data_IF_995225631028
#
_entry.id   IF_995225631028
#
_cell.length_a   1.000
_cell.length_b   1.000
_cell.length_c   1.000
_cell.angle_alpha   90.00
_cell.angle_beta   90.00
_cell.angle_gamma   90.00
#
_symmetry.space_group_name_H-M   'P 1'
#
loop_
_entity.id
_entity.type
_entity.pdbx_description
1 polymer ?
#
# COMPACT_ATOMS: atom_id res chain seq x y z
N UNK A 1 -22.97 26.52 -2.76
CA UNK A 1 -23.27 25.21 -2.15
C UNK A 1 -22.75 23.78 -2.43
N UNK A 2 -22.12 23.84 -1.03
CA UNK A 2 -21.72 22.33 -1.34
C UNK A 2 -21.83 20.95 -1.64
N UNK A 3 -21.57 20.07 -2.88
CA UNK A 3 -22.29 18.94 -2.62
C UNK A 3 -22.32 17.91 -1.61
N UNK A 4 -22.75 17.31 -0.98
CA UNK A 4 -22.62 16.39 0.33
C UNK A 4 -22.57 15.20 0.03
N UNK A 5 -21.13 15.12 0.24
CA UNK A 5 -20.67 13.67 -0.29
C UNK A 5 -21.34 12.72 0.88
N UNK A 6 -22.49 12.55 0.14
CA UNK A 6 -22.91 11.14 0.91
C UNK A 6 -22.44 9.74 0.86
N UNK A 7 -21.67 9.38 1.48
CA UNK A 7 -20.59 8.54 1.77
C UNK A 7 -22.12 7.42 1.94
N UNK A 8 -21.92 5.99 1.45
CA UNK A 8 -22.73 4.61 2.12
C UNK A 8 -21.61 4.40 2.51
N UNK A 9 -22.03 3.44 4.32
CA UNK A 9 -21.25 3.10 4.88
C UNK A 9 -20.76 1.80 4.91
N UNK A 10 -19.53 2.02 4.03
CA UNK A 10 -18.78 0.60 4.50
C UNK A 10 -19.05 -0.23 5.24
N UNK A 11 -19.32 -1.58 4.87
CA UNK A 11 -19.37 -2.38 6.11
C UNK A 11 -17.84 -2.52 6.59
N UNK A 12 -18.25 -2.50 8.42
CA UNK A 12 -16.55 -2.64 9.12
C UNK A 12 -15.84 -3.73 8.90
N UNK A 13 -14.62 -3.04 8.37
CA UNK A 13 -13.30 -4.38 8.01
C UNK A 13 -13.75 -5.61 9.13
N UNK A 14 -13.31 -6.74 8.20
CA UNK A 14 -12.97 -7.77 8.75
C UNK A 14 -11.52 -7.90 9.16
N UNK A 15 -11.68 -7.58 10.58
CA UNK A 15 -10.47 -7.74 11.65
C UNK A 15 -10.12 -9.21 11.77
N UNK A 16 -10.38 -9.94 11.36
CA UNK A 16 -9.96 -11.86 11.39
C UNK A 16 -8.83 -11.80 11.25
N UNK A 17 -8.36 -11.13 10.07
CA UNK A 17 -6.80 -11.35 9.48
C UNK A 17 -5.77 -10.75 10.82
N UNK A 18 -6.35 -10.26 11.63
CA UNK A 18 -4.98 -9.77 13.07
C UNK A 18 -4.99 -10.89 14.23
N UNK A 19 -6.27 -11.87 13.89
CA UNK A 19 -6.22 -12.71 14.73
C UNK A 19 -4.60 -13.63 14.43
N UNK A 20 -4.24 -13.49 13.14
CA UNK A 20 -2.91 -14.33 12.72
C UNK A 20 -1.85 -14.02 12.76
N UNK A 21 -1.80 -12.33 13.87
CA UNK A 21 -0.31 -11.86 14.08
C UNK A 21 0.11 -12.80 15.05
N UNK A 22 0.27 -13.55 15.03
CA UNK A 22 0.97 -14.59 15.93
C UNK A 22 2.70 -14.33 16.42
N UNK A 23 2.90 -13.27 17.32
CA UNK A 23 4.19 -13.47 17.61
C UNK A 23 4.91 -12.04 18.07
N UNK A 24 3.95 -11.38 18.72
CA UNK A 24 4.07 -9.69 19.48
C UNK A 24 3.83 -8.70 18.92
N UNK A 25 4.07 -7.42 19.10
CA UNK A 25 3.54 -6.00 18.48
C UNK A 25 3.89 -6.08 16.81
N UNK A 26 3.00 -5.92 16.02
CA UNK A 26 3.08 -5.75 14.50
C UNK A 26 4.53 -4.60 14.10
N UNK A 27 5.39 -4.86 13.31
CA UNK A 27 5.89 -3.73 12.59
C UNK A 27 5.15 -3.51 10.99
N UNK A 28 4.64 -1.83 10.30
CA UNK A 28 3.30 -2.48 9.41
C UNK A 28 4.24 -0.68 8.83
N UNK A 29 3.57 -0.87 7.54
CA UNK A 29 3.97 0.18 7.38
C UNK A 29 2.62 1.53 6.65
N UNK A 30 3.40 2.73 6.08
CA UNK A 30 2.74 4.18 5.36
C UNK A 30 3.28 3.94 4.68
N UNK A 31 3.14 3.45 3.11
CA UNK A 31 4.20 3.65 2.22
C UNK A 31 3.42 4.41 0.76
N UNK A 32 3.32 5.67 0.92
CA UNK A 32 2.44 6.85 -0.15
C UNK A 32 3.43 6.48 -1.44
N UNK A 33 3.33 6.83 -2.67
CA UNK A 33 4.05 7.18 -3.79
C UNK A 33 3.69 8.53 -4.14
N UNK A 34 5.08 9.41 -3.67
CA UNK A 34 5.14 10.82 -4.16
C UNK A 34 4.62 11.03 -5.79
N UNK A 35 3.25 10.65 -6.43
CA UNK A 35 2.81 11.00 -8.04
C UNK A 35 2.02 12.25 -7.52
N UNK A 36 1.52 12.72 -6.48
CA UNK A 36 1.06 13.51 -6.63
C UNK A 36 0.52 13.92 -4.72
N UNK A 37 -0.38 15.36 -4.17
CA UNK A 37 -0.78 15.52 -2.87
C UNK A 37 -1.60 14.22 -2.20
N UNK A 38 -1.90 14.35 -1.09
CA UNK A 38 -2.74 13.71 0.05
C UNK A 38 -3.98 13.98 -0.56
N UNK A 39 -5.12 12.90 -0.51
CA UNK A 39 -6.39 12.84 -0.51
C UNK A 39 -6.93 11.73 0.80
N UNK A 40 -8.32 12.64 1.09
CA UNK A 40 -8.78 11.79 2.00
C UNK A 40 -8.92 9.94 2.33
N UNK A 41 -8.36 9.15 0.57
CA UNK A 41 -7.89 8.41 0.91
C UNK A 41 -6.60 7.71 1.41
N UNK A 42 -5.97 8.49 1.75
CA UNK A 42 -4.37 8.40 1.91
C UNK A 42 -4.95 8.55 3.61
N UNK A 43 -5.53 9.65 4.20
CA UNK A 43 -5.91 9.61 5.28
C UNK A 43 -6.80 8.51 5.75
N UNK A 44 -7.56 7.82 5.27
CA UNK A 44 -8.25 6.28 5.52
C UNK A 44 -7.27 5.54 5.74
N UNK A 45 -6.06 5.34 5.06
CA UNK A 45 -4.72 4.40 5.12
C UNK A 45 -4.20 5.02 5.85
N UNK A 46 -3.65 6.22 6.74
CA UNK A 46 -2.97 6.12 7.98
C UNK A 46 -3.97 6.24 8.91
N UNK A 47 -5.18 5.94 9.12
CA UNK A 47 -6.46 5.87 10.38
C UNK A 47 -5.83 4.52 10.19
N UNK A 48 -5.96 3.46 9.19
CA UNK A 48 -5.74 2.08 9.56
C UNK A 48 -4.76 1.38 10.05
N UNK A 49 -3.85 2.36 9.10
CA UNK A 49 -2.27 1.89 9.49
C UNK A 49 -1.63 2.14 10.54
N UNK A 50 -1.76 3.00 11.31
CA UNK A 50 -1.43 3.82 12.70
C UNK A 50 -2.68 3.13 13.96
N UNK A 51 -4.03 2.97 13.40
CA UNK A 51 -4.87 2.73 14.26
C UNK A 51 -4.65 1.01 14.88
N UNK A 52 -4.25 0.67 13.54
CA UNK A 52 -4.26 -1.14 14.09
C UNK A 52 -3.13 -1.45 14.63
N UNK A 53 -1.72 -0.56 14.31
CA UNK A 53 -0.30 -0.76 14.80
C UNK A 53 -0.79 -0.10 16.64
N UNK A 54 -0.99 0.72 17.09
CA UNK A 54 -1.14 1.44 17.83
C UNK A 54 -2.08 0.60 19.02
N UNK A 55 -3.17 0.30 18.37
CA UNK A 55 -4.07 -0.85 19.50
C UNK A 55 -3.67 -2.13 19.75
N UNK A 56 -2.16 -2.72 18.97
CA UNK A 56 -1.12 -3.84 19.56
C UNK A 56 0.32 -3.52 19.85
N UNK A 57 0.70 -2.11 20.42
CA UNK A 57 1.51 -2.33 20.75
C UNK A 57 2.57 -1.57 19.57
N UNK A 58 2.35 -1.94 18.54
CA UNK A 58 3.18 -1.88 16.77
C UNK A 58 3.30 -0.35 16.78
N UNK A 59 5.00 -0.93 15.98
CA UNK A 59 5.55 0.22 15.26
C UNK A 59 4.67 0.70 13.66
N UNK A 60 5.53 1.91 13.51
CA UNK A 60 4.78 2.14 11.99
C UNK A 60 5.95 2.69 11.19
N UNK A 61 6.51 2.22 10.07
CA UNK A 61 7.38 2.66 9.15
C UNK A 61 7.03 3.96 8.13
N UNK A 62 7.47 4.46 7.83
CA UNK A 62 7.48 5.49 6.81
C UNK A 62 7.92 5.34 5.67
N UNK A 63 7.63 4.85 4.40
CA UNK A 63 7.91 4.20 3.16
C UNK A 63 7.64 5.63 1.89
N UNK A 64 8.75 5.83 1.32
CA UNK A 64 8.91 6.76 0.27
C UNK A 64 8.29 5.97 -1.13
N UNK A 65 7.87 5.40 -1.69
CA UNK A 65 7.75 4.78 -2.94
C UNK A 65 7.64 5.46 -4.04
N UNK A 66 8.99 5.82 -4.28
CA UNK A 66 9.65 6.39 -5.43
C UNK A 66 10.12 6.03 -6.71
N UNK A 67 10.15 4.27 -6.55
CA UNK A 67 10.62 3.69 -8.03
C UNK A 67 10.18 3.98 -9.31
N UNK A 68 8.96 4.22 -9.22
CA UNK A 68 8.45 5.24 -10.68
C UNK A 68 9.29 6.32 -10.66
N UNK A 69 9.93 6.47 -11.01
CA UNK A 69 10.69 7.96 -10.98
C UNK A 69 10.45 8.75 -12.21
N UNK A 70 9.65 8.42 -12.98
CA UNK A 70 8.93 9.29 -14.16
C UNK A 70 7.88 10.53 -13.25
N UNK A 71 7.25 9.32 -12.45
CA UNK A 71 5.79 10.24 -12.44
C UNK A 71 6.12 10.68 -10.32
N UNK A 72 6.95 10.30 -9.67
CA UNK A 72 7.02 10.66 -8.28
C UNK A 72 8.11 12.32 -8.65
N UNK A 73 7.62 13.52 -7.50
CA UNK A 73 8.44 14.72 -7.86
C UNK A 73 8.82 15.01 -6.45
N UNK A 74 9.90 15.64 -6.34
CA UNK A 74 10.27 15.35 -5.23
C UNK A 74 9.29 17.01 -4.14
N UNK A 75 8.78 18.00 -4.94
CA UNK A 75 7.38 19.06 -4.32
C UNK A 75 6.18 17.84 -3.62
N UNK A 76 5.82 16.67 -4.28
CA UNK A 76 5.09 16.10 -3.79
C UNK A 76 5.38 15.52 -2.64
N UNK A 77 6.79 14.82 -2.27
CA UNK A 77 7.22 14.01 -1.35
C UNK A 77 7.45 15.43 0.49
N UNK A 78 8.15 16.62 -0.42
CA UNK A 78 7.85 17.43 0.41
C UNK A 78 6.33 17.71 0.70
N UNK A 79 5.45 17.61 0.24
CA UNK A 79 4.24 17.74 0.69
C UNK A 79 3.54 17.06 1.23
N UNK A 80 3.60 15.69 0.92
CA UNK A 80 3.47 14.80 1.85
C UNK A 80 3.89 14.44 3.29
N UNK A 81 4.97 15.15 3.33
CA UNK A 81 5.77 14.95 4.54
C UNK A 81 5.38 16.00 5.38
N UNK A 82 5.03 17.12 5.06
CA UNK A 82 4.40 18.81 5.90
C UNK A 82 2.74 18.05 5.91
N UNK A 83 1.93 17.46 5.10
CA UNK A 83 0.80 16.91 5.76
C UNK A 83 0.59 15.45 6.58
N UNK A 84 1.58 14.64 6.67
CA UNK A 84 1.30 14.08 7.59
C UNK A 84 1.91 14.53 9.46
N UNK A 85 2.80 15.57 8.66
CA UNK A 85 3.28 16.18 10.08
C UNK A 85 2.04 17.28 10.57
N UNK A 86 1.28 17.86 9.70
CA UNK A 86 0.06 18.30 10.27
C UNK A 86 -0.71 17.69 10.79
N UNK A 87 -1.31 16.19 9.70
CA UNK A 87 -2.46 15.74 10.31
C UNK A 87 -2.08 14.85 11.72
N UNK A 88 -1.05 15.02 12.20
CA UNK A 88 -0.42 14.52 13.10
C UNK A 88 -0.31 12.69 13.30
N UNK A 89 0.20 11.92 12.46
CA UNK A 89 0.41 11.14 12.36
C UNK A 89 2.13 10.84 12.02
N UNK A 90 2.71 10.28 12.94
CA UNK A 90 4.15 10.30 14.00
C UNK A 90 4.70 9.12 13.41
N UNK A 91 5.43 8.95 12.13
CA UNK A 91 5.60 7.03 12.08
C UNK A 91 6.98 7.13 13.32
N UNK A 92 7.12 6.07 13.74
CA UNK A 92 8.27 5.52 14.55
C UNK A 92 10.20 5.48 13.76
N UNK A 93 9.81 4.99 12.31
CA UNK A 93 10.83 4.94 11.32
C UNK A 93 10.67 5.32 10.22
N UNK A 94 11.88 5.66 9.24
CA UNK A 94 11.90 5.84 7.92
C UNK A 94 11.24 7.27 7.66
N UNK A 95 11.50 8.82 9.01
CA UNK A 95 10.93 9.82 8.76
C UNK A 95 12.20 10.74 8.57
N UNK A 96 13.50 10.22 9.20
CA UNK A 96 14.69 11.08 9.12
C UNK A 96 15.87 10.55 9.58
N UNK A 97 16.52 10.18 8.15
CA UNK A 97 16.12 10.68 6.63
C UNK A 97 14.81 9.70 6.42
N UNK A 98 14.49 10.17 5.59
CA UNK A 98 13.27 9.71 4.36
C UNK A 98 13.77 8.61 4.48
N UNK A 99 12.90 7.07 4.21
CA UNK A 99 13.12 6.01 3.75
C UNK A 99 12.69 5.62 2.51
N UNK A 100 13.53 5.79 1.92
CA UNK A 100 13.06 6.13 0.04
C UNK A 100 13.36 4.84 -0.63
N UNK A 101 12.58 3.72 -1.48
CA UNK A 101 12.62 2.95 -2.40
C UNK A 101 13.53 3.15 -2.90
N UNK A 102 14.08 4.75 -4.03
CA UNK A 102 14.78 4.50 -4.84
C UNK A 102 16.65 4.24 -4.10
N UNK A 103 16.61 4.91 -3.21
CA UNK A 103 18.05 4.29 -2.38
C UNK A 103 18.21 2.89 -2.36
N UNK A 104 17.34 2.22 -2.33
CA UNK A 104 17.49 0.78 -2.22
C UNK A 104 17.58 -0.39 -3.33
N UNK A 105 18.09 0.39 -4.82
CA UNK A 105 17.94 0.13 -6.11
C UNK A 105 18.46 -1.64 -5.95
N UNK A 106 20.09 -1.35 -5.48
CA UNK A 106 20.70 -2.72 -5.12
C UNK A 106 20.01 -3.81 -4.71
N UNK A 107 19.73 -3.55 -3.51
CA UNK A 107 18.44 -4.68 -2.89
C UNK A 107 17.51 -5.60 -4.14
N UNK A 108 16.88 -4.36 -4.93
CA UNK A 108 16.17 -5.35 -5.75
C UNK A 108 16.63 -5.61 -7.14
N UNK A 109 17.87 -5.54 -7.09
CA UNK A 109 18.82 -6.68 -8.07
C UNK A 109 19.35 -7.51 -7.41
N UNK A 110 20.03 -7.48 -6.31
CA UNK A 110 20.00 -8.70 -5.57
C UNK A 110 19.09 -9.65 -5.74
N UNK A 111 18.04 -9.38 -4.76
CA UNK A 111 16.48 -10.09 -5.30
C UNK A 111 15.86 -10.88 -6.34
N UNK A 112 16.51 -9.90 -7.69
CA UNK A 112 16.26 -10.82 -8.62
C UNK A 112 17.12 -11.30 -9.18
N UNK A 113 18.63 -11.56 -8.96
CA UNK A 113 19.53 -12.20 -9.47
C UNK A 113 19.67 -13.36 -8.56
N UNK A 114 19.18 -13.43 -7.16
CA UNK A 114 18.69 -14.60 -6.85
C UNK A 114 17.68 -15.55 -7.06
N UNK A 115 16.35 -14.80 -7.58
CA UNK A 115 15.45 -15.79 -8.43
C UNK A 115 15.88 -16.28 -9.37
N UNK A 116 17.08 -15.58 -10.44
CA UNK A 116 17.35 -15.91 -11.76
C UNK A 116 18.22 -17.36 -11.53
N UNK A 117 19.02 -17.30 -10.36
CA UNK A 117 20.30 -18.35 -10.01
C UNK A 117 19.21 -19.64 -9.82
N UNK A 118 17.94 -19.56 -9.18
CA UNK A 118 17.15 -20.40 -9.01
C UNK A 118 16.07 -20.78 -10.47
N UNK A 119 16.40 -20.47 -11.40
CA UNK A 119 16.07 -20.38 -12.66
C UNK A 119 14.32 -19.81 -13.27
N UNK A 120 14.46 -19.13 -12.13
CA UNK A 120 12.67 -18.57 -11.75
C UNK A 120 12.55 -17.27 -12.83
N UNK A 121 13.18 -16.65 -13.21
CA UNK A 121 13.80 -15.67 -13.63
C UNK A 121 13.28 -15.97 -15.38
N UNK A 122 12.63 -14.82 -16.24
CA UNK A 122 12.09 -15.24 -17.85
C UNK A 122 12.36 -13.90 -18.51
N UNK A 123 12.71 -13.40 -19.83
CA UNK A 123 12.35 -12.42 -20.68
C UNK A 123 10.82 -12.81 -20.86
N UNK A 124 10.30 -11.49 -21.24
CA UNK A 124 9.10 -11.38 -21.83
C UNK A 124 8.61 -10.14 -22.84
N UNK A 125 7.99 -10.39 -24.24
CA UNK A 125 7.68 -9.50 -24.91
C UNK A 125 6.60 -8.82 -24.87
N UNK A 126 5.56 -9.26 -24.08
CA UNK A 126 4.05 -9.17 -24.04
C UNK A 126 3.82 -7.64 -23.32
N UNK A 127 3.09 -6.42 -24.14
CA UNK A 127 2.95 -5.25 -24.18
C UNK A 127 1.70 -5.08 -23.04
N UNK A 128 1.69 -4.31 -22.19
CA UNK A 128 0.57 -4.03 -21.17
C UNK A 128 -0.61 -4.32 -22.04
N UNK A 129 -1.34 -3.84 -22.86
CA UNK A 129 -1.91 -3.92 -24.13
C UNK A 129 -2.70 -5.45 -24.42
N UNK A 130 -1.65 -6.42 -24.34
CA UNK A 130 -1.33 -7.78 -24.81
C UNK A 130 -2.20 -8.72 -23.38
N UNK A 131 -1.71 -8.21 -22.58
CA UNK A 131 -1.98 -8.78 -21.54
C UNK A 131 -2.96 -8.29 -20.68
N UNK A 132 -3.21 -7.17 -20.85
CA UNK A 132 -4.84 -6.18 -20.26
C UNK A 132 -5.08 -6.69 -18.44
N UNK A 133 -5.98 -7.17 -18.53
CA UNK A 133 -6.70 -7.28 -17.03
C UNK A 133 -6.29 -8.69 -16.83
N UNK A 134 -6.54 -9.40 -17.67
CA UNK A 134 -6.25 -11.35 -17.39
C UNK A 134 -5.34 -11.80 -16.26
N UNK A 135 -5.35 -12.50 -15.49
CA UNK A 135 -3.81 -13.63 -15.18
C UNK A 135 -3.29 -13.48 -16.33
N UNK A 136 -1.92 -13.62 -16.02
CA UNK A 136 -0.79 -13.68 -16.94
C UNK A 136 -0.63 -15.35 -17.53
N UNK A 137 -0.78 -15.89 -18.74
CA UNK A 137 -1.26 -17.25 -19.27
C UNK A 137 0.51 -17.52 -19.50
N UNK A 138 1.34 -17.23 -19.20
CA UNK A 138 3.05 -17.83 -18.89
C UNK A 138 3.41 -18.01 -20.40
N UNK A 139 2.63 -17.56 -21.68
CA UNK A 139 2.98 -17.89 -23.21
C UNK A 139 4.32 -17.24 -23.35
N UNK A 140 5.61 -16.32 -22.62
CA UNK A 140 6.69 -16.54 -23.15
C UNK A 140 8.04 -17.38 -21.94
N UNK A 141 7.25 -18.02 -20.98
CA UNK A 141 7.81 -18.95 -19.96
C UNK A 141 9.07 -19.89 -20.91
N UNK A 142 8.40 -20.54 -21.51
CA UNK A 142 9.33 -21.38 -22.36
C UNK A 142 9.97 -21.12 -23.68
N UNK A 143 9.77 -19.85 -24.18
CA UNK A 143 10.64 -19.40 -25.61
C UNK A 143 11.90 -19.19 -25.57
N UNK A 144 12.52 -19.27 -24.38
CA UNK A 144 14.09 -18.99 -24.54
C UNK A 144 14.50 -17.27 -24.69
N UNK A 145 13.53 -16.71 -24.80
CA UNK A 145 13.52 -15.60 -25.20
C UNK A 145 15.20 -14.96 -24.64
N UNK A 146 15.56 -14.56 -25.44
CA UNK A 146 16.79 -13.03 -24.53
C UNK A 146 16.77 -12.32 -24.02
N UNK A 147 17.38 -12.08 -23.02
CA UNK A 147 17.54 -10.90 -22.41
C UNK A 147 17.81 -9.67 -22.56
N UNK A 148 17.09 -8.63 -23.40
CA UNK A 148 17.13 -7.70 -23.99
C UNK A 148 16.77 -6.50 -23.04
N UNK A 149 17.40 -5.51 -23.05
CA UNK A 149 16.86 -4.20 -22.60
C UNK A 149 15.57 -3.85 -22.73
N UNK A 150 15.04 -4.36 -23.78
CA UNK A 150 13.74 -4.20 -24.43
C UNK A 150 12.74 -4.98 -23.78
N UNK A 151 13.22 -5.41 -23.36
CA UNK A 151 12.35 -7.24 -22.82
C UNK A 151 11.96 -6.49 -21.30
N UNK A 152 10.40 -6.99 -20.91
CA UNK A 152 10.42 -7.16 -19.53
C UNK A 152 10.92 -8.56 -19.26
N UNK A 153 11.33 -8.53 -17.09
CA UNK A 153 11.74 -9.57 -16.51
C UNK A 153 10.16 -10.44 -16.16
N UNK A 154 10.01 -11.13 -16.02
CA UNK A 154 8.82 -12.06 -15.24
C UNK A 154 9.41 -13.43 -14.06
N UNK A 155 9.05 -13.27 -13.23
CA UNK A 155 9.14 -14.69 -12.28
C UNK A 155 8.00 -15.80 -12.33
N UNK A 156 8.44 -16.81 -12.67
CA UNK A 156 7.55 -17.78 -12.50
C UNK A 156 7.12 -18.24 -11.16
N UNK A 157 6.06 -18.05 -10.75
CA UNK A 157 5.42 -18.41 -9.79
C UNK A 157 4.35 -19.36 -10.46
N UNK A 158 4.29 -20.83 -9.54
CA UNK A 158 3.59 -22.46 -9.75
C UNK A 158 2.82 -21.88 -9.19
N UNK A 159 1.53 -22.34 -9.39
CA UNK A 159 0.21 -22.28 -8.94
C UNK A 159 -0.23 -21.25 -8.46
N UNK A 160 0.15 -20.26 -8.71
CA UNK A 160 -0.72 -18.94 -8.76
C UNK A 160 -1.48 -18.36 -9.69
N UNK A 161 -2.71 -18.28 -9.47
CA UNK A 161 -3.88 -18.12 -10.11
C UNK A 161 -3.90 -16.72 -10.92
N UNK A 162 -3.19 -15.76 -10.62
CA UNK A 162 -3.21 -14.72 -10.85
C UNK A 162 -1.97 -14.74 -12.23
N UNK A 163 -0.74 -15.91 -12.41
CA UNK A 163 -0.08 -15.79 -13.24
C UNK A 163 1.25 -15.24 -12.84
N UNK A 164 2.39 -14.98 -13.56
CA UNK A 164 3.82 -14.27 -13.64
C UNK A 164 3.73 -13.16 -13.50
N UNK A 165 4.50 -12.97 -12.62
CA UNK A 165 4.63 -11.36 -12.37
C UNK A 165 5.57 -10.78 -13.04
N UNK A 166 5.18 -9.76 -13.11
CA UNK A 166 6.37 -8.84 -13.91
C UNK A 166 7.14 -8.25 -12.86
N UNK A 167 8.25 -8.46 -13.24
CA UNK A 167 9.22 -7.81 -11.82
C UNK A 167 10.07 -6.63 -12.52
N UNK A 168 10.22 -6.42 -13.76
CA UNK A 168 10.90 -5.36 -14.33
C UNK A 168 10.27 -5.30 -15.47
N UNK A 169 9.97 -3.94 -15.85
CA UNK A 169 9.36 -3.40 -17.15
C UNK A 169 10.16 -3.22 -18.08
N UNK A 170 9.61 -3.02 -19.51
CA UNK A 170 10.55 -2.84 -20.98
C UNK A 170 11.66 -1.71 -20.99
N UNK A 171 11.53 -0.90 -19.95
CA UNK A 171 12.08 0.70 -19.68
C UNK A 171 12.77 0.74 -19.06
N UNK A 172 13.08 -1.02 -18.25
CA UNK A 172 13.99 -1.09 -17.53
C UNK A 172 13.78 -0.57 -15.69
N UNK A 173 12.28 -0.15 -15.31
CA UNK A 173 11.54 0.09 -13.68
C UNK A 173 11.01 -1.05 -13.46
N UNK A 174 11.24 -1.27 -11.98
CA UNK A 174 11.32 -2.23 -10.98
C UNK A 174 9.25 -1.88 -10.91
N UNK A 175 8.88 -2.87 -10.92
CA UNK A 175 7.24 -2.88 -10.72
C UNK A 175 6.57 -2.85 -9.38
N UNK A 176 5.49 -1.96 -8.98
CA UNK A 176 4.99 -2.13 -7.97
C UNK A 176 4.83 -3.42 -6.93
N UNK A 177 5.08 -4.13 -7.53
CA UNK A 177 4.66 -5.69 -7.26
C UNK A 177 5.75 -6.17 -6.46
N UNK A 178 7.10 -6.43 -7.14
CA UNK A 178 8.43 -6.42 -7.21
C UNK A 178 9.28 -5.71 -6.04
N UNK A 179 8.79 -4.58 -5.77
CA UNK A 179 9.45 -3.60 -4.90
C UNK A 179 8.63 -3.56 -3.48
N UNK A 180 7.61 -3.42 -3.80
CA UNK A 180 7.36 -3.52 -2.30
C UNK A 180 7.15 -4.88 -1.69
N UNK A 181 7.40 -6.22 -2.16
CA UNK A 181 7.60 -7.02 -1.69
C UNK A 181 8.51 -7.57 -1.59
N UNK A 182 9.49 -6.94 -1.79
CA UNK A 182 11.14 -6.95 -1.77
C UNK A 182 11.55 -6.37 -0.24
N UNK A 183 10.55 -4.95 -0.38
CA UNK A 183 11.07 -3.90 0.79
C UNK A 183 9.84 -4.49 1.97
N UNK A 184 9.06 -5.18 2.29
CA UNK A 184 8.23 -5.92 3.11
C UNK A 184 9.51 -7.04 3.83
N UNK A 185 9.53 -7.66 2.96
CA UNK A 185 10.70 -8.84 3.22
C UNK A 185 12.01 -7.95 4.21
N UNK A 186 12.58 -7.02 3.62
CA UNK A 186 14.14 -6.57 4.16
C UNK A 186 13.57 -5.83 5.56
N UNK A 187 12.64 -5.14 5.46
CA UNK A 187 12.65 -4.16 6.54
C UNK A 187 11.77 -4.79 7.74
N UNK A 188 11.56 -6.36 7.04
CA UNK A 188 10.88 -7.28 8.64
C UNK A 188 9.32 -6.95 8.89
N UNK A 189 8.52 -6.61 7.62
CA UNK A 189 7.10 -5.78 8.13
C UNK A 189 6.00 -7.64 8.30
N UNK A 190 5.51 -7.25 9.34
CA UNK A 190 4.67 -8.17 9.93
C UNK A 190 2.92 -7.75 9.53
N UNK A 191 2.71 -6.70 9.40
CA UNK A 191 1.69 -6.21 8.93
C UNK A 191 1.42 -5.68 7.68
N UNK A 192 0.80 -5.88 6.66
CA UNK A 192 0.41 -5.10 5.32
C UNK A 192 -1.05 -4.34 5.53
N UNK A 193 -1.11 -3.29 5.93
CA UNK A 193 -2.72 -2.59 5.58
C UNK A 193 -2.81 -1.58 4.44
N UNK A 194 -3.44 -1.83 3.65
CA UNK A 194 -3.37 -1.05 2.47
C UNK A 194 -5.73 -0.91 1.63
N UNK A 195 -5.69 -0.45 0.58
CA UNK A 195 -6.54 -0.63 0.01
C UNK A 195 -7.15 -1.14 -0.46
N UNK A 196 -8.22 -2.27 -0.42
CA UNK A 196 -9.05 -2.97 -1.12
C UNK A 196 -9.29 -2.82 -2.35
N UNK A 197 -8.91 -2.29 -3.51
CA UNK A 197 -8.00 -2.33 -4.89
C UNK A 197 -6.78 -2.62 -4.88
N UNK A 198 -6.48 -3.55 -4.21
CA UNK A 198 -4.89 -4.04 -4.07
C UNK A 198 -4.79 -5.97 -3.59
N UNK A 199 -6.06 -6.10 -2.96
CA UNK A 199 -6.41 -7.35 -2.70
C UNK A 199 -6.33 -8.80 -3.79
N UNK A 200 -6.42 -8.75 -4.71
CA UNK A 200 -6.16 -9.21 -6.10
C UNK A 200 -4.40 -9.59 -6.19
N UNK A 201 -3.82 -8.51 -5.85
CA UNK A 201 -2.55 -8.75 -5.61
C UNK A 201 -1.37 -9.30 -4.15
N UNK A 202 -2.33 -9.73 -3.70
CA UNK A 202 -1.78 -10.64 -1.94
C UNK A 202 -0.96 -11.98 -2.34
N UNK A 203 -2.03 -12.67 -3.13
CA UNK A 203 -1.58 -14.06 -3.86
C UNK A 203 -0.11 -13.90 -4.42
N UNK A 204 0.14 -13.37 -5.41
CA UNK A 204 1.17 -12.76 -5.77
C UNK A 204 2.79 -12.35 -5.26
N UNK A 205 2.09 -11.17 -4.24
CA UNK A 205 2.99 -11.17 -3.47
C UNK A 205 3.56 -12.20 -2.08
N UNK A 206 2.59 -12.64 -1.78
CA UNK A 206 2.84 -13.93 -0.99
C UNK A 206 3.91 -15.20 -1.40
N UNK A 207 3.76 -15.15 -2.84
CA UNK A 207 4.28 -16.38 -3.56
C UNK A 207 5.64 -15.87 -4.00
N UNK A 208 5.73 -14.74 -4.31
CA UNK A 208 7.05 -13.81 -4.44
C UNK A 208 8.22 -14.17 -3.52
N UNK A 209 7.12 -13.22 -2.09
CA UNK A 209 7.99 -13.43 -0.57
C UNK A 209 8.50 -15.16 -0.34
N UNK A 210 8.04 -15.91 -0.70
CA UNK A 210 8.55 -17.49 -0.78
C UNK A 210 9.27 -17.51 -1.28
N UNK A 211 9.49 -17.41 -2.21
CA UNK A 211 10.31 -17.50 -3.24
C UNK A 211 11.81 -17.11 -2.50
N UNK A 212 11.41 -15.68 -2.25
CA UNK A 212 12.94 -15.18 -2.36
C UNK A 212 12.74 -15.09 -0.37
N UNK A 213 12.97 -16.72 0.10
CA UNK A 213 12.78 -17.06 1.13
C UNK A 213 11.90 -16.37 2.25
N UNK A 214 11.27 -16.09 2.57
CA UNK A 214 10.23 -15.30 3.69
C UNK A 214 9.88 -16.46 4.61
N UNK A 215 10.08 -17.06 5.61
CA UNK A 215 9.25 -18.03 6.23
C UNK A 215 7.61 -17.92 6.88
N UNK A 216 7.69 -16.31 7.83
CA UNK A 216 6.54 -16.16 7.83
C UNK A 216 5.87 -15.24 7.20
N UNK A 217 4.91 -15.18 5.89
CA UNK A 217 4.59 -14.38 5.63
C UNK A 217 3.73 -12.88 6.79
N UNK A 218 3.68 -12.20 6.13
CA UNK A 218 2.54 -11.14 6.92
C UNK A 218 1.51 -11.19 6.72
N UNK A 219 0.68 -10.72 8.24
CA UNK A 219 -0.86 -10.38 8.01
C UNK A 219 -1.08 -9.68 6.73
N UNK A 220 -2.54 -9.66 6.15
CA UNK A 220 -3.25 -8.67 4.92
C UNK A 220 -4.16 -8.15 5.91
N UNK A 221 -4.23 -6.78 5.83
CA UNK A 221 -5.81 -5.84 5.79
C UNK A 221 -6.08 -5.12 4.98
N UNK A 222 -7.12 -5.61 4.02
CA UNK A 222 -7.73 -4.69 2.83
C UNK A 222 -8.57 -3.87 3.62
N UNK A 223 -8.35 -2.44 3.64
CA UNK A 223 -9.67 -1.19 4.02
C UNK A 223 -10.29 -1.18 2.83
N UNK A 224 -11.51 -0.47 3.07
CA UNK A 224 -12.85 -0.10 2.49
C UNK A 224 -11.65 1.24 1.58
N UNK A 225 -12.80 1.60 0.07
CA UNK A 225 -12.24 2.47 -0.40
C UNK A 225 -13.60 3.94 -0.20
N UNK A 226 -12.70 4.81 0.08
CA UNK A 226 -13.66 6.16 -0.18
C UNK A 226 -14.29 6.16 -1.76
N UNK A 227 -15.18 5.99 -2.28
CA UNK A 227 -16.54 6.00 -2.95
C UNK A 227 -17.28 7.27 -3.41
N UNK A 228 -17.56 7.60 -4.62
CA UNK A 228 -18.57 8.72 -4.90
C UNK A 228 -20.07 7.90 -4.93
N UNK A 229 -20.83 8.71 -4.55
CA UNK A 229 -22.28 8.60 -4.62
C UNK A 229 -22.73 7.46 -6.27
N UNK A 230 -21.67 7.22 -6.77
CA UNK A 230 -22.21 6.30 -8.27
C UNK A 230 -21.29 5.06 -8.41
N UNK A 231 -20.85 5.16 -6.83
CA UNK A 231 -19.74 3.65 -6.77
C UNK A 231 -18.36 3.77 -7.61
N UNK A 232 -17.98 4.79 -7.55
CA UNK A 232 -16.46 5.46 -8.73
C UNK A 232 -15.55 5.63 -7.52
N UNK A 233 -14.57 4.98 -7.02
CA UNK A 233 -13.54 5.51 -6.51
C UNK A 233 -12.87 6.84 -6.88
N UNK A 234 -12.54 7.51 -5.22
CA UNK A 234 -12.19 9.18 -5.53
C UNK A 234 -10.91 8.96 -6.31
N UNK A 235 -10.73 9.64 -7.58
CA UNK A 235 -9.49 9.74 -7.81
C UNK A 235 -8.56 11.14 -7.39
N UNK A 236 -7.90 11.50 -7.69
CA UNK A 236 -6.97 12.27 -7.78
C UNK A 236 -7.29 14.00 -8.98
N UNK A 237 -8.35 13.39 -9.45
CA UNK A 237 -8.94 14.41 -10.57
C UNK A 237 -9.88 15.06 -9.97
N UNK A 238 -10.68 14.58 -8.83
CA UNK A 238 -12.06 15.39 -8.17
C UNK A 238 -11.26 16.17 -6.50
N UNK A 239 -11.03 17.59 -7.63
CA UNK A 239 -10.42 18.54 -6.25
C UNK A 239 -10.79 18.85 -4.86
N UNK A 240 -11.95 18.09 -4.64
CA UNK A 240 -12.84 18.22 -3.50
C UNK A 240 -12.44 17.85 -1.99
N UNK A 241 -11.36 17.04 -2.10
CA UNK A 241 -11.28 16.16 -1.13
C UNK A 241 -9.67 15.65 -0.99
N UNK A 242 -8.64 16.93 -1.81
CA UNK A 242 -7.25 16.87 -1.18
C UNK A 242 -7.15 17.47 0.27
N UNK A 243 -6.17 16.99 1.01
CA UNK A 243 -5.82 17.41 2.78
C UNK A 243 -5.41 18.94 2.49
N UNK A 244 -4.84 19.22 1.21
CA UNK A 244 -4.34 20.88 0.98
C UNK A 244 -5.43 21.79 1.01
N UNK A 245 -6.39 21.59 0.34
CA UNK A 245 -7.30 22.14 0.00
C UNK A 245 -8.37 22.04 1.14
N UNK A 246 -8.50 21.31 2.35
CA UNK A 246 -9.28 21.04 3.57
C UNK A 246 -8.48 22.08 4.44
N UNK A 247 -7.22 21.68 4.32
CA UNK A 247 -6.21 23.00 5.27
C UNK A 247 -6.42 23.92 5.16
N UNK A 248 -6.63 24.32 3.89
CA UNK A 248 -6.46 25.73 3.29
C UNK A 248 -8.64 26.54 3.29
N UNK A 249 -9.33 25.20 3.39
CA UNK A 249 -10.43 25.85 3.81
C UNK A 249 -11.00 25.90 5.37
N UNK A 250 -9.77 26.10 5.96
CA UNK A 250 -9.44 25.93 7.66
C UNK A 250 -9.94 24.91 8.69
N UNK A 251 -10.06 24.01 8.16
CA UNK A 251 -10.48 22.67 8.43
C UNK A 251 -9.52 22.09 9.53
N UNK A 252 -9.48 21.60 10.87
CA UNK A 252 -8.45 21.34 11.69
C UNK A 252 -8.37 19.62 11.28
N UNK A 253 -6.34 19.61 11.63
CA UNK A 253 -6.69 18.17 11.33
C UNK A 253 -7.45 17.19 11.93
N UNK A 254 -7.83 17.27 13.35
CA UNK A 254 -8.74 15.99 13.69
C UNK A 254 -10.24 16.10 12.91
N UNK A 255 -10.45 17.07 12.32
CA UNK A 255 -11.72 17.25 11.67
C UNK A 255 -11.30 16.56 10.56
N UNK A 256 -10.42 16.42 9.24
CA UNK A 256 -10.03 15.88 8.42
C UNK A 256 -10.03 14.45 8.83
N UNK A 257 -9.45 13.90 9.45
CA UNK A 257 -8.95 12.81 10.26
C UNK A 257 -11.10 12.07 10.40
N UNK A 258 -11.69 12.86 11.05
CA UNK A 258 -12.81 12.08 11.11
C UNK A 258 -13.81 12.30 10.18
N UNK A 259 -13.59 13.47 9.21
CA UNK A 259 -14.11 13.29 7.94
C UNK A 259 -14.04 11.81 7.17
N UNK A 260 -12.52 11.44 7.24
CA UNK A 260 -12.10 10.29 6.52
C UNK A 260 -12.72 8.84 7.56
N UNK A 261 -12.61 8.67 8.88
CA UNK A 261 -13.02 7.86 9.31
C UNK A 261 -14.65 7.77 9.15
N UNK A 262 -15.56 8.20 8.98
CA UNK A 262 -16.86 8.49 8.82
C UNK A 262 -17.09 8.16 7.61
N UNK A 263 -16.38 8.42 6.34
CA UNK A 263 -16.50 7.87 4.65
C UNK A 263 -16.13 6.61 4.40
N UNK A 264 -15.80 5.84 5.87
CA UNK A 264 -15.20 4.46 5.12
C UNK A 264 -16.08 3.55 6.16
N UNK A 265 -16.91 4.46 7.19
CA UNK A 265 -17.96 4.10 8.61
C UNK A 265 -17.14 3.00 9.55
N UNK A 266 -15.94 3.81 9.88
CA UNK A 266 -15.33 3.55 10.99
C UNK A 266 -15.89 4.48 12.58
N UNK A 267 -16.66 5.31 12.38
CA UNK A 267 -17.80 6.40 13.01
C UNK A 267 -19.31 6.39 12.11
N UNK A 268 -20.08 6.71 12.84
CA UNK A 268 -21.23 6.77 11.94
C UNK A 268 -21.88 8.59 11.48
N UNK A 269 -20.99 9.31 12.18
CA UNK A 269 -20.80 10.72 11.62
C UNK A 269 -19.53 11.41 11.90
N UNK A 270 -19.36 12.34 11.22
CA UNK A 270 -17.98 12.96 11.20
C UNK A 270 -18.14 13.74 12.60
N UNK A 271 -16.88 13.04 13.29
CA UNK A 271 -16.58 13.91 14.72
C UNK A 271 -15.17 13.97 14.45
N UNK A 272 -14.57 15.02 15.29
CA UNK A 272 -13.08 15.29 15.45
C UNK A 272 -12.34 14.45 15.83
N UNK A 273 -11.31 13.54 15.33
CA UNK A 273 -10.74 12.41 16.28
C UNK A 273 -8.69 12.78 15.63
N UNK A 274 -8.41 13.35 16.83
CA UNK A 274 -6.64 13.49 16.80
C UNK A 274 -6.27 12.09 16.24
N UNK A 275 -5.08 12.41 15.06
CA UNK A 275 -4.63 10.92 15.14
C UNK A 275 -3.60 10.31 15.86
N UNK A 276 -2.95 10.88 17.33
CA UNK A 276 -2.63 10.11 18.21
C UNK A 276 -4.02 9.09 18.98
N UNK A 277 -5.36 9.59 18.54
CA UNK A 277 -6.46 8.59 19.55
C UNK A 277 -6.92 7.32 18.33
N UNK A 278 -6.42 7.36 17.26
CA UNK A 278 -7.12 6.38 16.20
C UNK A 278 -7.37 4.87 16.09
N UNK A 279 -6.39 4.87 17.67
CA UNK A 279 -6.31 2.99 17.90
C UNK A 279 -7.64 3.04 18.71
N UNK A 280 -8.37 3.98 19.54
CA UNK A 280 -9.81 3.18 19.71
C UNK A 280 -10.78 3.17 18.85
N UNK A 281 -10.55 3.24 17.32
CA UNK A 281 -11.29 2.42 16.36
C UNK A 281 -11.32 1.34 16.40
N UNK A 282 -10.04 0.84 16.31
CA UNK A 282 -9.89 -0.60 16.25
C UNK A 282 -9.32 -1.38 17.44
N UNK A 283 -10.15 -1.13 19.11
CA UNK A 283 -9.37 -1.65 20.35
C UNK A 283 -10.89 -2.50 19.87
N UNK A 284 -10.63 -4.02 20.51
CA UNK A 284 -11.72 -5.10 20.13
C UNK A 284 -12.64 -4.66 21.67
N UNK A 285 -13.91 -4.57 22.07
CA UNK A 285 -14.20 -4.44 23.61
C UNK A 285 -13.88 -5.37 24.22
N UNK A 286 -13.41 -4.83 25.57
CA UNK A 286 -12.52 -6.34 26.22
C UNK A 286 -14.14 -7.40 26.97
N UNK A 287 -15.08 -7.46 26.39
CA UNK A 287 -16.32 -8.31 26.73
C UNK A 287 -15.72 -9.56 25.73
N UNK A 288 -14.86 -10.52 25.28
CA UNK A 288 -14.73 -11.31 24.57
C UNK A 288 -13.94 -12.32 25.20
N UNK A 289 -12.90 -11.86 26.42
CA UNK A 289 -12.17 -12.59 27.19
C UNK A 289 -13.20 -13.12 28.66
N UNK A 290 -13.83 -13.52 28.92
CA UNK A 290 -14.34 -14.29 30.03
C UNK A 290 -14.10 -15.74 29.79
#
# INVERSE_FOLDING_TARGET
MGSCVVVLPAARPDLSALVRLSGGPPLTRFAPSPTGYLHLGHVVNAIYVWGLARARDGRVLLRIEDHDRVRCRASYEAALLEDLDWLGFVPDEGRHPPDRQSDRLTGFADALARLDRDGRVYACDCSRKRVGSRPYDGRCRDRGLPRDPRRGLRVRLDNEPSGDILVRDRDGHWTYQFAVTVDDLCQGITLVVRGQDLADSTGRQLALAGLLGRQTPPAFLHHPLIVDPTGRKLSKSAHDTGVRELRAAGLAPSAVVGLAAAAVGLIEAPAPIPAGSVAVLFATPRSYLG
#
